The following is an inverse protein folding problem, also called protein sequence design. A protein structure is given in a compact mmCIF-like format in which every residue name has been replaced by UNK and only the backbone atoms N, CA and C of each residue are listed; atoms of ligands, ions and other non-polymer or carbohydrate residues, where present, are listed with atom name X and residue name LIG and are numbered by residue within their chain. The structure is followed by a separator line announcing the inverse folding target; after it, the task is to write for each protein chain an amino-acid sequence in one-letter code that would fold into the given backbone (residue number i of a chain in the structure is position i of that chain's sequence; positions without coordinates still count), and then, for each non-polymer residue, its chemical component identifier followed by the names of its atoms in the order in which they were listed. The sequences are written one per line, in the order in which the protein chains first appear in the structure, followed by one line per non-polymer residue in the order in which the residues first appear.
data_IF_355938575967
#
_entry.id   IF_355938575967
#
_cell.length_a   1.000
_cell.length_b   1.000
_cell.length_c   1.000
_cell.angle_alpha   90.00
_cell.angle_beta   90.00
_cell.angle_gamma   90.00
#
_symmetry.space_group_name_H-M   'P 1'
#
loop_
_entity.id
_entity.type
_entity.pdbx_description
1 polymer ?
#
# COMPACT_ATOMS: atom_id res chain seq x y z
N UNK A 1 4.82 -5.31 13.72
CA UNK A 1 3.72 -5.22 14.53
C UNK A 1 2.08 -6.17 13.83
N UNK A 2 2.47 -6.96 13.14
CA UNK A 2 1.84 -7.51 12.31
C UNK A 2 1.35 -9.28 12.32
N UNK A 3 2.34 -10.02 13.20
CA UNK A 3 2.34 -11.20 12.97
C UNK A 3 0.71 -12.17 13.65
N UNK A 4 0.98 -11.09 14.93
CA UNK A 4 -0.57 -12.19 16.39
C UNK A 4 -2.04 -11.92 15.64
N UNK A 5 -2.08 -10.49 15.28
CA UNK A 5 -3.33 -10.14 15.38
C UNK A 5 -4.12 -10.35 14.01
N UNK A 6 -2.98 -10.63 12.47
CA UNK A 6 -3.21 -11.21 11.31
C UNK A 6 -4.04 -12.76 11.56
N UNK A 7 -3.23 -13.48 12.57
CA UNK A 7 -3.74 -14.79 12.17
C UNK A 7 -5.30 -15.23 13.23
N UNK A 8 -5.56 -14.22 14.39
CA UNK A 8 -6.47 -13.63 14.43
C UNK A 8 -8.11 -13.65 13.73
N UNK A 9 -7.44 -12.77 12.94
CA UNK A 9 -8.30 -12.18 11.69
C UNK A 9 -8.66 -13.37 11.02
N UNK A 10 -7.76 -13.95 10.58
CA UNK A 10 -7.82 -15.36 9.49
C UNK A 10 -8.91 -16.08 10.58
N UNK A 11 -8.56 -16.57 11.65
CA UNK A 11 -10.07 -17.82 12.49
C UNK A 11 -11.20 -16.75 12.07
N UNK A 12 -11.60 -15.71 12.80
CA UNK A 12 -12.72 -14.83 12.94
C UNK A 12 -12.97 -14.56 11.25
N UNK A 13 -12.23 -14.32 10.65
CA UNK A 13 -12.75 -14.19 9.26
C UNK A 13 -13.29 -15.39 8.27
N UNK A 14 -13.40 -16.41 8.89
CA UNK A 14 -13.77 -17.91 8.22
C UNK A 14 -15.45 -18.02 8.86
N UNK A 15 -15.45 -16.99 10.37
CA UNK A 15 -16.92 -17.54 11.14
C UNK A 15 -17.85 -16.34 10.64
N UNK A 16 -17.19 -15.58 10.83
CA UNK A 16 -17.98 -14.25 10.86
C UNK A 16 -17.57 -13.22 10.15
N UNK A 17 -17.24 -13.26 8.81
CA UNK A 17 -17.39 -12.54 7.84
C UNK A 17 -17.49 -11.21 7.75
N UNK A 18 -18.88 -11.05 7.54
CA UNK A 18 -19.84 -10.21 7.81
C UNK A 18 -19.55 -8.76 8.91
N UNK A 19 -18.87 -9.66 9.91
CA UNK A 19 -18.56 -8.67 11.22
C UNK A 19 -17.56 -7.45 11.15
N UNK A 20 -18.04 -6.22 11.72
CA UNK A 20 -17.61 -4.82 11.36
C UNK A 20 -16.58 -4.44 12.17
N UNK A 21 -15.46 -4.19 11.46
CA UNK A 21 -14.03 -3.73 12.36
C UNK A 21 -14.26 -2.39 12.67
N UNK A 22 -14.52 -1.14 12.89
CA UNK A 22 -14.30 0.15 12.69
C UNK A 22 -13.26 0.76 13.24
N UNK A 23 -12.61 1.67 12.16
CA UNK A 23 -11.33 2.43 12.58
C UNK A 23 -11.04 3.45 13.82
N UNK A 24 -10.20 3.13 14.60
CA UNK A 24 -10.22 3.87 15.63
C UNK A 24 -8.83 4.28 16.08
N UNK A 25 -8.88 5.63 15.05
CA UNK A 25 -7.91 6.54 15.05
C UNK A 25 -7.52 6.70 13.42
N UNK A 26 -7.30 7.92 12.79
CA UNK A 26 -6.35 7.61 11.87
C UNK A 26 -4.57 8.17 12.13
N UNK A 27 -3.98 7.12 11.36
CA UNK A 27 -2.35 7.59 11.18
C UNK A 27 -2.71 8.09 9.98
N UNK A 28 -1.64 9.39 9.98
CA UNK A 28 -1.70 10.55 8.97
C UNK A 28 -0.98 9.85 7.70
N UNK A 29 -1.53 9.77 6.45
CA UNK A 29 -1.05 8.57 5.39
C UNK A 29 -0.71 9.86 4.35
N UNK A 30 -0.76 11.34 4.17
CA UNK A 30 -0.15 11.66 3.83
C UNK A 30 0.23 13.14 4.21
N UNK A 31 1.39 13.84 4.29
CA UNK A 31 1.82 15.11 4.63
C UNK A 31 0.72 16.31 4.08
N UNK A 32 -0.02 16.21 2.91
CA UNK A 32 -0.96 17.47 2.47
C UNK A 32 -2.27 17.61 3.34
N UNK A 33 -1.68 18.90 4.08
CA UNK A 33 -3.00 19.08 5.30
C UNK A 33 -4.31 19.37 4.57
N UNK A 34 -4.38 20.01 3.55
CA UNK A 34 -5.67 20.39 2.78
C UNK A 34 -6.46 19.38 1.90
N UNK A 35 -5.65 18.41 1.38
CA UNK A 35 -6.23 16.99 1.16
C UNK A 35 -6.35 16.18 2.26
N UNK A 36 -5.80 15.99 3.28
CA UNK A 36 -6.47 15.35 4.70
C UNK A 36 -8.09 15.76 4.95
N UNK A 37 -7.62 17.76 5.03
CA UNK A 37 -9.09 18.51 5.21
C UNK A 37 -10.20 17.97 4.72
N UNK A 38 -10.24 18.08 2.91
CA UNK A 38 -10.91 17.59 2.41
C UNK A 38 -11.29 16.03 2.37
N UNK A 39 -10.38 15.12 1.80
CA UNK A 39 -11.17 13.95 2.81
C UNK A 39 -11.67 13.14 3.98
N UNK A 40 -11.59 14.20 4.85
CA UNK A 40 -12.46 14.27 6.36
C UNK A 40 -13.72 14.52 6.30
N UNK A 41 -13.94 15.62 4.98
CA UNK A 41 -15.77 15.90 4.70
C UNK A 41 -16.28 15.01 3.48
N UNK A 42 -15.69 13.75 3.25
CA UNK A 42 -15.79 12.96 2.18
C UNK A 42 -16.99 12.08 2.97
N UNK A 43 -18.15 12.18 1.98
CA UNK A 43 -19.22 11.56 2.88
C UNK A 43 -19.55 9.68 2.09
N UNK A 44 -18.61 9.25 1.43
CA UNK A 44 -18.34 8.56 0.98
C UNK A 44 -17.30 7.84 1.43
N UNK A 45 -16.40 8.44 2.72
CA UNK A 45 -15.61 7.50 3.43
C UNK A 45 -16.01 5.81 4.33
N UNK A 46 -15.82 5.18 3.66
CA UNK A 46 -16.52 4.05 4.25
C UNK A 46 -15.28 3.61 5.81
N UNK A 47 -15.95 4.17 7.18
CA UNK A 47 -15.51 4.03 8.37
C UNK A 47 -15.46 2.66 9.05
N UNK A 48 -15.24 1.46 8.40
CA UNK A 48 -15.55 0.23 8.90
C UNK A 48 -14.94 -0.65 7.88
N UNK A 49 -13.90 -1.52 7.94
CA UNK A 49 -13.63 -2.66 7.08
C UNK A 49 -14.06 -4.11 7.85
N UNK A 50 -14.67 -4.78 6.80
CA UNK A 50 -15.03 -6.34 7.47
C UNK A 50 -14.10 -7.00 7.61
N UNK A 51 -14.17 -7.82 8.99
CA UNK A 51 -13.57 -8.98 8.96
C UNK A 51 -12.74 -9.78 7.78
N UNK A 52 -13.98 -10.02 6.59
CA UNK A 52 -13.77 -10.90 5.34
C UNK A 52 -12.66 -10.32 4.64
N UNK A 53 -13.06 -8.37 4.83
CA UNK A 53 -11.89 -8.31 4.02
C UNK A 53 -10.36 -8.35 4.47
N UNK A 54 -10.72 -7.88 5.48
CA UNK A 54 -9.05 -8.13 6.31
C UNK A 54 -8.24 -9.21 6.07
N UNK A 55 -9.40 -10.66 6.42
CA UNK A 55 -8.70 -11.70 6.27
C UNK A 55 -7.88 -12.03 4.14
N UNK A 56 -8.95 -11.98 3.71
CA UNK A 56 -8.84 -12.54 2.47
C UNK A 56 -7.59 -11.19 1.93
N UNK A 57 -7.62 -9.76 1.97
CA UNK A 57 -6.65 -9.27 1.58
C UNK A 57 -5.74 -8.70 2.36
N UNK A 58 -5.71 -8.84 3.62
CA UNK A 58 -4.52 -8.69 4.48
C UNK A 58 -4.17 -9.12 5.16
N UNK A 59 -4.34 -10.56 4.78
CA UNK A 59 -3.60 -11.96 5.36
C UNK A 59 -3.37 -12.56 3.78
N UNK A 60 -4.25 -13.55 3.30
CA UNK A 60 -4.82 -14.17 2.85
C UNK A 60 -3.78 -13.81 1.39
N UNK A 61 -3.83 -12.31 0.85
CA UNK A 61 -3.20 -12.08 0.15
C UNK A 61 -2.20 -11.76 -0.49
N UNK A 62 -1.91 -10.92 0.73
CA UNK A 62 -0.07 -10.38 1.43
C UNK A 62 0.40 -11.64 1.50
N UNK A 63 0.13 -12.92 1.92
CA UNK A 63 0.72 -14.05 2.30
C UNK A 63 1.03 -15.13 0.71
N UNK A 64 -0.16 -14.65 -0.02
CA UNK A 64 0.32 -15.46 -1.53
C UNK A 64 0.79 -15.07 -2.56
N UNK A 65 0.90 -13.37 -2.22
CA UNK A 65 1.76 -12.51 -2.90
C UNK A 65 3.41 -12.43 -2.83
N UNK A 66 3.19 -12.87 -1.35
CA UNK A 66 4.88 -12.95 -0.65
C UNK A 66 5.09 -14.73 -1.44
N UNK A 67 4.38 -15.71 -1.22
CA UNK A 67 4.91 -16.60 -2.00
C UNK A 67 5.42 -17.08 -3.08
N UNK A 68 4.40 -15.60 -4.08
CA UNK A 68 4.56 -15.92 -5.33
C UNK A 68 5.31 -15.08 -5.86
N UNK A 69 6.10 -14.16 -5.30
CA UNK A 69 6.81 -12.95 -5.75
C UNK A 69 8.16 -13.22 -6.58
N UNK A 70 8.27 -14.64 -6.76
CA UNK A 70 9.47 -14.66 -7.54
C UNK A 70 8.42 -15.38 -9.10
N UNK A 71 7.38 -15.55 -9.19
CA UNK A 71 6.92 -15.89 -10.83
C UNK A 71 6.36 -14.56 -11.43
N UNK A 72 6.80 -13.26 -10.85
CA UNK A 72 6.47 -11.59 -11.24
C UNK A 72 7.76 -11.34 -12.14
N UNK A 73 7.41 -11.52 -13.49
CA UNK A 73 9.28 -10.78 -14.17
C UNK A 73 8.36 -9.99 -15.91
N UNK A 74 7.03 -9.48 -15.25
CA UNK A 74 6.85 -7.74 -16.06
C UNK A 74 7.26 -6.80 -15.64
N UNK A 75 7.68 -5.58 -16.49
CA UNK A 75 8.08 -4.50 -16.01
C UNK A 75 7.48 -4.10 -14.73
N UNK A 76 8.14 -3.52 -13.79
CA UNK A 76 7.73 -3.07 -12.88
C UNK A 76 8.19 -1.51 -12.13
N UNK A 77 7.27 -0.55 -11.72
CA UNK A 77 7.84 0.54 -11.14
C UNK A 77 7.14 0.50 -9.22
N UNK A 78 8.06 0.09 -8.36
CA UNK A 78 8.48 0.20 -7.09
C UNK A 78 8.63 2.09 -6.97
N UNK A 79 7.50 2.87 -6.42
CA UNK A 79 7.35 3.83 -5.55
C UNK A 79 7.26 3.89 -4.02
N UNK A 80 7.94 4.31 -3.18
CA UNK A 80 7.67 4.33 -1.66
C UNK A 80 8.33 5.45 -0.77
N UNK A 81 7.49 6.18 0.20
CA UNK A 81 7.91 7.17 0.89
C UNK A 81 8.77 6.53 1.79
N UNK A 82 9.60 7.20 2.38
CA UNK A 82 10.56 6.44 3.27
C UNK A 82 10.28 7.10 4.90
N UNK A 83 9.35 7.44 4.60
CA UNK A 83 8.48 8.43 6.12
C UNK A 83 6.67 7.61 6.37
N UNK A 84 6.78 6.38 5.36
CA UNK A 84 5.48 5.70 5.44
C UNK A 84 4.78 5.69 6.64
N UNK A 85 3.96 5.32 7.59
CA UNK A 85 3.60 5.22 8.74
C UNK A 85 2.83 4.00 9.18
N UNK A 86 2.52 3.19 7.84
CA UNK A 86 1.43 2.09 7.14
C UNK A 86 2.23 0.88 7.25
N UNK A 87 3.42 1.37 6.52
CA UNK A 87 4.18 -0.04 5.73
C UNK A 87 5.30 0.97 5.80
N UNK A 88 6.48 0.02 6.41
CA UNK A 88 7.72 0.10 6.31
C UNK A 88 8.17 0.26 4.36
N UNK A 89 9.20 0.98 4.56
CA UNK A 89 9.84 1.18 3.29
C UNK A 89 10.90 0.00 2.60
N UNK A 90 11.37 -0.96 3.92
CA UNK A 90 12.18 -2.08 3.76
C UNK A 90 11.32 -3.38 3.05
N UNK A 91 10.03 -2.93 3.21
CA UNK A 91 8.85 -4.18 3.02
C UNK A 91 9.12 -4.14 1.49
N UNK A 92 8.99 -2.76 0.30
CA UNK A 92 9.66 -2.86 -0.62
C UNK A 92 10.86 -2.74 -1.27
N UNK A 93 11.60 -2.72 -0.94
CA UNK A 93 13.05 -3.41 -0.68
C UNK A 93 12.85 -5.20 -0.80
N UNK A 94 12.53 -5.60 -0.05
CA UNK A 94 12.38 -7.59 -0.06
C UNK A 94 11.93 -8.03 -0.86
N UNK A 95 10.75 -7.29 -1.48
CA UNK A 95 9.73 -7.82 -2.65
C UNK A 95 10.70 -7.47 -3.83
N UNK A 96 11.38 -6.03 -3.87
CA UNK A 96 12.00 -5.87 -5.37
C UNK A 96 13.28 -6.72 -5.19
N UNK A 97 13.61 -7.34 -4.61
CA UNK A 97 14.85 -8.14 -4.66
C UNK A 97 14.19 -9.20 -4.95
N UNK A 98 13.37 -9.83 -5.04
CA UNK A 98 12.59 -11.32 -5.11
C UNK A 98 11.77 -11.26 -6.44
N UNK A 99 11.60 -9.99 -6.97
CA UNK A 99 10.84 -10.52 -8.04
C UNK A 99 11.62 -10.82 -9.60
N UNK A 100 10.98 -11.37 -10.25
CA UNK A 100 12.58 -11.89 -11.33
C UNK A 100 12.16 -11.21 -12.33
N UNK A 101 11.48 -9.75 -12.19
CA UNK A 101 11.33 -9.25 -13.51
C UNK A 101 13.04 -8.43 -13.81
N UNK A 102 13.50 -7.95 -14.98
CA UNK A 102 14.97 -7.56 -15.52
C UNK A 102 14.31 -6.11 -15.71
N UNK A 103 13.51 -5.73 -16.25
CA UNK A 103 13.29 -4.48 -16.01
C UNK A 103 11.86 -3.38 -14.61
N UNK A 104 12.85 -3.76 -13.73
CA UNK A 104 12.12 -3.28 -12.25
C UNK A 104 13.15 -1.60 -12.32
N UNK A 105 12.31 -1.29 -11.60
CA UNK A 105 12.81 0.56 -10.87
C UNK A 105 12.04 0.62 -9.98
N UNK A 106 13.32 1.08 -8.55
CA UNK A 106 12.92 1.59 -7.07
C UNK A 106 13.28 2.94 -7.07
N UNK A 107 12.02 3.84 -6.46
CA UNK A 107 12.76 4.94 -5.95
C UNK A 107 12.24 5.09 -4.90
N UNK A 108 12.81 5.82 -3.98
CA UNK A 108 12.07 6.53 -2.69
C UNK A 108 12.55 7.76 -2.21
N UNK A 109 11.37 8.40 -1.31
CA UNK A 109 10.93 9.70 -1.94
C UNK A 109 11.40 10.15 -0.52
N UNK A 110 12.41 10.90 0.37
CA UNK A 110 12.65 10.64 1.69
C UNK A 110 11.70 11.41 2.83
N UNK A 111 10.98 12.12 2.10
CA UNK A 111 10.14 13.08 3.56
C UNK A 111 8.57 12.59 3.25
N UNK A 112 8.53 11.53 2.42
CA UNK A 112 7.07 11.18 1.66
C UNK A 112 6.46 9.96 2.62
N UNK A 113 5.00 10.09 3.01
CA UNK A 113 4.35 8.99 3.69
C UNK A 113 3.87 8.53 2.46
N UNK A 114 2.65 7.41 2.86
CA UNK A 114 1.60 6.46 2.09
C UNK A 114 1.18 7.01 1.39
N UNK A 115 0.56 7.90 0.69
CA UNK A 115 -0.52 8.34 0.04
C UNK A 115 0.77 9.35 -1.44
N UNK A 116 1.40 9.00 -1.50
CA UNK A 116 2.36 9.24 -2.85
C UNK A 116 1.99 10.31 -3.69
N UNK A 117 0.70 10.29 -3.88
CA UNK A 117 0.17 11.24 -5.16
C UNK A 117 -0.91 12.10 -4.84
N UNK A 118 -0.80 12.43 -3.48
CA UNK A 118 -1.29 13.50 -2.51
C UNK A 118 -0.19 14.19 -1.84
N UNK A 119 0.80 13.39 -1.67
CA UNK A 119 2.60 14.73 -1.09
C UNK A 119 2.37 15.62 -1.68
N UNK A 120 2.69 16.66 -0.92
CA UNK A 120 3.23 17.94 -1.47
C UNK A 120 4.21 18.07 -2.75
N UNK A 121 4.95 16.94 -2.83
CA UNK A 121 5.84 16.63 -4.28
C UNK A 121 4.72 15.47 -5.53
N UNK A 122 3.69 15.78 -5.35
CA UNK A 122 2.64 14.93 -5.82
C UNK A 122 3.22 15.41 -7.94
N UNK A 123 3.56 15.86 -8.15
CA UNK A 123 3.74 17.05 -9.42
C UNK A 123 4.91 15.96 -9.71
N UNK A 124 6.16 16.46 -8.76
CA UNK A 124 7.45 15.32 -9.13
C UNK A 124 7.33 13.60 -9.51
N UNK A 125 6.28 13.20 -8.56
CA UNK A 125 5.95 11.97 -8.35
C UNK A 125 5.46 11.30 -9.32
N UNK A 126 4.59 12.15 -9.93
CA UNK A 126 3.74 12.18 -11.20
C UNK A 126 4.05 12.45 -12.33
N UNK A 127 5.41 13.13 -12.84
CA UNK A 127 6.27 13.08 -13.93
C UNK A 127 7.31 11.81 -14.13
N UNK A 128 7.51 11.24 -12.54
CA UNK A 128 8.36 10.13 -13.12
C UNK A 128 7.76 8.71 -12.99
N UNK A 129 6.42 8.42 -13.05
CA UNK A 129 5.48 7.80 -13.50
C UNK A 129 5.48 7.84 -14.84
N UNK A 130 4.65 9.11 -14.91
CA UNK A 130 4.52 9.08 -16.76
C UNK A 130 5.94 9.09 -17.39
N UNK A 131 7.15 9.40 -16.85
CA UNK A 131 8.36 9.55 -18.00
C UNK A 131 9.19 8.10 -17.49
N UNK A 132 8.43 7.25 -16.39
CA UNK A 132 9.02 5.68 -16.36
C UNK A 132 7.93 4.95 -17.47
N UNK A 133 6.24 5.25 -17.50
CA UNK A 133 5.60 4.44 -18.91
C UNK A 133 6.16 5.07 -20.08
N UNK A 134 6.58 5.78 -20.59
CA UNK A 134 6.78 6.64 -22.01
C UNK A 134 7.97 5.97 -22.25
N UNK A 135 9.02 5.51 -21.65
CA UNK A 135 9.82 4.83 -21.78
C UNK A 135 9.64 3.25 -22.06
N UNK A 136 8.21 2.66 -22.33
CA UNK A 136 7.56 1.35 -22.37
C UNK A 136 6.80 1.16 -23.51
N UNK A 137 5.96 2.35 -23.44
CA UNK A 137 4.95 2.38 -24.78
C UNK A 137 5.07 2.87 -25.64
N UNK A 138 6.24 3.83 -26.06
CA UNK A 138 6.56 4.07 -27.14
C UNK A 138 7.80 2.90 -27.75
#
# INVERSE_FOLDING_TARGET
MYGASLKLCNVLGKTIPKGRIYRIGRRRATRNIQYSKEFKKDFYDLRYSTIGLIREFLYKGISWAQENAEHYDLPCLFLHGKCDKVIPYERTTEVYHRIQSEDKTLKFYENCYHELVHEPEKEEIMSDILCWLEKRIN
#
